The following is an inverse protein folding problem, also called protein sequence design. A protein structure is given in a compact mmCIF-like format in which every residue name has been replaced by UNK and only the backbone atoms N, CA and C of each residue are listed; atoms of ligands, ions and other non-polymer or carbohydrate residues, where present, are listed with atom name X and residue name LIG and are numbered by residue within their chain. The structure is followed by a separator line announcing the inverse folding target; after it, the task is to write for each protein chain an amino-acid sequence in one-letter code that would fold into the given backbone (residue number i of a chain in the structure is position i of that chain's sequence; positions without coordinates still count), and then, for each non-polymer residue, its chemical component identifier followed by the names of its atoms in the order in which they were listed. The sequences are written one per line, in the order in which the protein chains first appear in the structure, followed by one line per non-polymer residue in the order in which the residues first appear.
data_IF_810700998584
#
_entry.id   IF_810700998584
#
_cell.length_a   1.000
_cell.length_b   1.000
_cell.length_c   1.000
_cell.angle_alpha   90.00
_cell.angle_beta   90.00
_cell.angle_gamma   90.00
#
_symmetry.space_group_name_H-M   'P 1'
#
loop_
_entity.id
_entity.type
_entity.pdbx_description
1 polymer ?
#
# COMPACT_ATOMS: atom_id res chain seq x y z
N UNK A 1 45.80 -36.40 -32.65
CA UNK A 1 46.12 -36.60 -31.61
C UNK A 1 44.57 -35.57 -31.10
N UNK A 2 43.61 -36.12 -29.95
CA UNK A 2 42.33 -35.35 -29.46
C UNK A 2 42.96 -35.67 -28.25
N UNK A 3 42.91 -34.73 -27.46
CA UNK A 3 43.23 -34.67 -25.89
C UNK A 3 41.58 -34.64 -25.43
N UNK A 4 41.28 -35.95 -24.87
CA UNK A 4 40.03 -35.53 -23.67
C UNK A 4 40.34 -34.54 -22.10
N UNK A 5 39.80 -33.73 -22.08
CA UNK A 5 40.03 -33.04 -21.22
C UNK A 5 38.77 -33.53 -20.30
N UNK A 6 39.17 -34.82 -19.20
CA UNK A 6 38.51 -34.90 -17.84
C UNK A 6 38.43 -33.30 -16.99
N UNK A 7 36.56 -33.84 -16.80
CA UNK A 7 36.72 -32.40 -15.89
C UNK A 7 36.74 -32.97 -14.53
N UNK A 8 37.00 -32.53 -13.46
CA UNK A 8 36.69 -33.07 -11.67
C UNK A 8 35.73 -33.05 -11.55
N UNK A 9 35.19 -34.29 -10.87
CA UNK A 9 34.09 -34.70 -10.58
C UNK A 9 34.03 -33.97 -8.87
N UNK A 10 32.84 -32.51 -8.96
CA UNK A 10 32.61 -31.93 -7.36
C UNK A 10 32.15 -32.66 -6.81
N UNK A 11 33.13 -33.17 -6.07
CA UNK A 11 32.14 -34.07 -4.37
C UNK A 11 31.21 -32.96 -3.90
N UNK A 12 30.08 -33.52 -4.35
CA UNK A 12 28.93 -32.91 -3.41
C UNK A 12 28.82 -32.61 -2.13
N UNK A 13 29.34 -31.68 -1.51
CA UNK A 13 29.26 -31.36 0.04
C UNK A 13 27.64 -31.19 0.25
N UNK A 14 27.55 -32.40 1.22
CA UNK A 14 26.05 -32.51 1.61
C UNK A 14 25.57 -31.04 2.21
N UNK A 15 24.35 -30.68 2.65
CA UNK A 15 23.82 -29.61 3.19
C UNK A 15 24.56 -30.12 5.15
N UNK A 16 25.29 -28.48 5.32
CA UNK A 16 25.55 -28.80 6.27
C UNK A 16 24.86 -28.86 7.55
N UNK A 17 25.14 -30.67 8.26
CA UNK A 17 23.88 -30.69 9.45
C UNK A 17 23.93 -29.60 10.30
N UNK A 18 24.96 -28.98 10.70
CA UNK A 18 24.63 -27.77 11.74
C UNK A 18 24.31 -26.70 11.50
N UNK A 19 23.72 -25.93 10.73
CA UNK A 19 22.82 -25.19 9.89
C UNK A 19 22.06 -25.68 9.90
N UNK A 20 21.15 -26.59 9.55
CA UNK A 20 20.06 -27.20 9.38
C UNK A 20 19.23 -27.37 10.81
N UNK A 21 19.93 -28.01 11.46
CA UNK A 21 19.95 -27.83 13.32
C UNK A 21 20.05 -26.41 13.70
N UNK A 22 20.40 -25.39 13.45
CA UNK A 22 19.82 -23.84 14.15
C UNK A 22 19.01 -23.53 12.90
N UNK A 23 18.77 -23.68 11.91
CA UNK A 23 17.14 -23.40 11.44
C UNK A 23 16.20 -23.82 12.10
N UNK A 24 16.47 -25.07 12.56
CA UNK A 24 15.32 -25.69 13.18
C UNK A 24 14.86 -25.16 14.49
N UNK A 25 16.02 -24.94 15.08
CA UNK A 25 16.11 -23.92 17.13
C UNK A 25 15.31 -22.59 16.63
N UNK A 26 16.07 -21.93 15.34
CA UNK A 26 15.27 -20.79 15.59
C UNK A 26 13.91 -20.95 14.85
N UNK A 27 13.31 -21.53 13.89
CA UNK A 27 11.94 -22.00 13.60
C UNK A 27 11.09 -21.99 14.57
N UNK A 28 11.86 -23.05 15.51
CA UNK A 28 10.90 -23.54 17.21
C UNK A 28 10.98 -22.03 17.65
N UNK A 29 11.81 -21.37 18.43
CA UNK A 29 11.96 -20.46 19.08
C UNK A 29 10.86 -18.89 18.42
N UNK A 30 10.82 -19.27 17.14
CA UNK A 30 9.93 -17.90 16.13
C UNK A 30 8.65 -18.34 16.60
N UNK A 31 8.07 -19.66 16.66
CA UNK A 31 7.00 -19.99 16.81
C UNK A 31 6.47 -19.92 18.03
N UNK A 32 7.73 -20.16 18.99
CA UNK A 32 6.95 -20.01 20.45
C UNK A 32 6.31 -18.41 20.76
N UNK A 33 7.22 -17.81 20.12
CA UNK A 33 6.90 -16.23 20.77
C UNK A 33 5.39 -16.21 19.64
N UNK A 34 4.17 -16.56 19.76
CA UNK A 34 3.42 -16.07 20.14
C UNK A 34 2.91 -15.08 20.97
N UNK A 35 3.29 -13.45 20.78
CA UNK A 35 2.87 -12.32 21.25
C UNK A 35 1.78 -12.86 21.64
N UNK A 36 0.53 -12.47 22.76
CA UNK A 36 -0.42 -12.59 23.59
C UNK A 36 -0.86 -11.06 22.60
N UNK A 37 -1.49 -11.02 21.36
CA UNK A 37 -1.76 -10.07 21.28
C UNK A 37 -3.37 -9.37 21.61
N UNK A 38 -2.96 -8.53 22.82
CA UNK A 38 -3.86 -7.56 23.34
C UNK A 38 -4.66 -7.41 22.66
N UNK A 39 -6.59 -7.64 22.96
CA UNK A 39 -7.06 -7.18 21.68
C UNK A 39 -6.95 -5.65 21.77
N UNK A 40 -6.88 -5.47 20.28
CA UNK A 40 -6.56 -3.49 20.21
C UNK A 40 -7.61 -2.94 20.18
N UNK A 41 -8.18 -2.06 21.36
CA UNK A 41 -9.50 -1.41 21.40
C UNK A 41 -9.01 -0.23 20.59
N UNK A 42 -10.51 0.07 19.79
CA UNK A 42 -10.38 1.04 19.26
C UNK A 42 -10.63 2.32 19.61
N UNK A 43 -9.30 3.04 19.31
CA UNK A 43 -8.94 4.47 19.96
C UNK A 43 -10.25 5.80 19.21
N UNK A 44 -10.58 4.98 18.41
CA UNK A 44 -11.31 5.91 17.77
C UNK A 44 -13.16 5.65 17.75
N UNK A 45 -13.82 6.84 18.15
CA UNK A 45 -15.36 6.56 18.02
C UNK A 45 -15.19 5.91 16.42
N UNK A 46 -16.85 5.22 16.10
CA UNK A 46 -16.66 4.41 14.98
C UNK A 46 -16.76 4.82 13.45
N UNK A 47 -15.95 4.42 12.60
CA UNK A 47 -15.89 4.99 11.42
C UNK A 47 -17.22 6.19 10.81
N UNK A 48 -17.06 7.44 10.33
CA UNK A 48 -18.19 8.26 10.12
C UNK A 48 -19.33 7.10 8.78
N UNK A 49 -20.31 7.25 8.83
CA UNK A 49 -21.03 6.56 8.14
C UNK A 49 -20.79 6.38 6.94
N UNK A 50 -20.44 7.84 6.53
CA UNK A 50 -19.60 7.73 5.14
C UNK A 50 -18.27 6.98 4.56
N UNK A 51 -17.52 7.09 5.94
CA UNK A 51 -16.58 5.95 5.48
C UNK A 51 -16.64 4.50 5.58
N UNK A 52 -17.38 4.54 6.21
CA UNK A 52 -18.12 2.74 6.39
C UNK A 52 -18.55 2.63 4.68
N UNK A 53 -19.48 3.20 4.08
CA UNK A 53 -19.89 3.11 3.16
C UNK A 53 -19.25 3.09 1.78
N UNK A 54 -18.14 4.00 1.86
CA UNK A 54 -16.87 3.86 1.18
C UNK A 54 -16.08 2.31 1.20
N UNK A 55 -15.94 2.20 2.67
CA UNK A 55 -15.07 0.54 2.72
C UNK A 55 -16.09 -0.71 1.75
N UNK A 56 -17.44 -0.36 2.45
CA UNK A 56 -18.11 -1.58 1.91
C UNK A 56 -18.30 -1.31 0.21
N UNK A 57 -18.59 -0.54 -0.32
CA UNK A 57 -18.61 -0.23 -1.89
C UNK A 57 -17.24 -0.55 -1.99
N UNK A 58 -16.03 -0.29 -1.68
CA UNK A 58 -14.37 -0.71 -1.97
C UNK A 58 -14.40 -2.54 -1.72
N UNK A 59 -15.25 -3.09 -0.81
CA UNK A 59 -15.24 -4.45 -0.66
C UNK A 59 -16.21 -5.19 -1.42
N UNK A 60 -17.23 -4.82 -2.19
CA UNK A 60 -18.02 -5.05 -3.34
C UNK A 60 -17.02 -5.11 -4.69
N UNK A 61 -15.93 -4.66 -4.75
CA UNK A 61 -15.14 -4.50 -5.78
C UNK A 61 -13.99 -5.57 -5.66
N UNK A 62 -13.73 -5.29 -4.73
CA UNK A 62 -12.17 -6.12 -3.46
C UNK A 62 -11.92 -6.34 -2.63
N UNK A 63 -12.62 -7.35 -2.22
CA UNK A 63 -12.46 -7.60 -0.69
C UNK A 63 -10.87 -7.71 0.33
N UNK A 64 -10.05 -7.76 -0.94
CA UNK A 64 -8.40 -7.78 -0.37
C UNK A 64 -8.21 -6.52 -0.03
N UNK A 65 -8.90 -5.47 -1.52
CA UNK A 65 -8.32 -3.92 -1.06
C UNK A 65 -8.81 -3.10 0.36
N UNK A 66 -10.01 -3.35 0.57
CA UNK A 66 -11.40 -2.98 1.46
C UNK A 66 -10.78 -3.58 3.35
N UNK A 67 -10.03 -5.03 3.02
CA UNK A 67 -9.27 -5.00 4.04
C UNK A 67 -7.68 -4.48 4.71
N UNK A 68 -7.30 -4.29 3.30
CA UNK A 68 -6.06 -3.66 3.48
C UNK A 68 -6.09 -2.27 4.08
N UNK A 69 -7.38 -1.69 3.65
CA UNK A 69 -7.84 0.06 4.16
C UNK A 69 -8.17 -0.40 5.43
N UNK A 70 -8.96 -1.18 6.09
CA UNK A 70 -9.51 -1.21 7.41
C UNK A 70 -8.46 -1.94 7.73
N UNK A 71 -7.14 -2.58 7.79
CA UNK A 71 -5.86 -2.61 8.44
C UNK A 71 -4.93 -1.46 8.94
N UNK A 72 -5.59 -0.72 7.58
CA UNK A 72 -4.67 0.37 7.75
C UNK A 72 -5.53 1.83 8.66
N UNK A 73 -6.51 1.65 8.76
CA UNK A 73 -7.54 2.22 9.59
C UNK A 73 -7.29 1.07 11.67
N UNK A 74 -7.13 0.04 11.63
CA UNK A 74 -6.88 -0.41 12.90
C UNK A 74 -5.35 0.08 13.21
N UNK A 75 -4.48 0.03 12.59
CA UNK A 75 -3.00 0.44 12.50
C UNK A 75 -2.99 1.77 13.16
N UNK A 76 -4.01 2.47 12.47
CA UNK A 76 -3.68 4.00 13.03
C UNK A 76 -3.96 4.36 14.34
N UNK A 77 -5.25 3.38 14.87
CA UNK A 77 -5.74 3.45 16.14
C UNK A 77 -5.16 2.74 17.32
N UNK A 78 -3.85 2.02 16.50
CA UNK A 78 -2.97 1.98 17.70
C UNK A 78 -1.92 2.29 18.27
N UNK A 79 -2.10 2.50 19.72
CA UNK A 79 -1.32 3.47 20.36
C UNK A 79 -0.18 2.91 20.67
N UNK A 80 -0.06 1.89 20.48
CA UNK A 80 1.98 0.92 20.62
C UNK A 80 2.23 0.95 19.44
N UNK A 81 1.99 1.59 18.51
CA UNK A 81 2.72 1.34 17.35
C UNK A 81 3.75 2.22 17.51
N UNK A 82 4.76 2.04 16.91
CA UNK A 82 6.53 2.73 16.95
C UNK A 82 6.25 3.72 15.42
N UNK A 83 5.46 3.29 14.41
CA UNK A 83 5.73 3.89 13.12
C UNK A 83 4.51 3.89 12.37
N UNK A 84 4.11 4.56 11.17
CA UNK A 84 3.22 4.50 10.93
C UNK A 84 3.62 4.88 8.95
N UNK A 85 4.76 4.83 8.83
CA UNK A 85 5.20 4.45 7.30
C UNK A 85 3.71 3.34 6.28
N UNK A 86 4.09 1.93 7.18
CA UNK A 86 3.25 1.51 6.93
C UNK A 86 2.00 1.59 6.20
N UNK A 87 1.22 2.06 7.17
CA UNK A 87 -0.17 2.04 7.25
C UNK A 87 -0.13 3.55 6.06
N UNK A 88 0.22 4.71 5.89
CA UNK A 88 0.22 5.51 4.90
C UNK A 88 0.78 5.41 3.58
N UNK A 89 1.96 3.97 3.72
CA UNK A 89 2.13 3.25 2.10
C UNK A 89 0.96 2.19 1.82
N UNK A 90 0.55 1.38 3.06
CA UNK A 90 -0.95 0.74 2.46
C UNK A 90 -1.78 1.47 1.86
N UNK A 91 -2.42 2.75 2.30
CA UNK A 91 -3.39 3.59 2.28
C UNK A 91 -3.01 4.16 0.65
N UNK A 92 -1.85 4.50 0.32
CA UNK A 92 -1.58 4.82 -1.09
C UNK A 92 -1.60 3.84 -1.77
N UNK A 93 -1.58 2.28 -1.50
CA UNK A 93 -1.45 1.09 -3.03
C UNK A 93 -2.84 0.68 -2.62
N UNK A 94 -3.75 1.19 -1.69
CA UNK A 94 -5.22 0.80 -2.03
C UNK A 94 -5.61 1.51 -2.90
N UNK A 95 -5.81 2.83 -3.04
CA UNK A 95 -5.99 3.76 -3.85
C UNK A 95 -5.79 3.80 -4.73
N UNK A 96 -3.73 3.49 -5.09
CA UNK A 96 -3.43 3.32 -6.48
C UNK A 96 -4.48 1.73 -7.47
N UNK A 97 -4.44 1.16 -6.89
CA UNK A 97 -4.80 -0.44 -7.08
C UNK A 97 -6.11 -0.13 -7.44
N UNK A 98 -7.19 0.36 -6.42
CA UNK A 98 -8.52 0.50 -6.77
C UNK A 98 -8.88 1.49 -7.75
N UNK A 99 -7.89 2.75 -7.87
CA UNK A 99 -8.13 3.21 -9.38
C UNK A 99 -7.77 2.70 -10.62
N UNK A 100 -6.28 1.86 -10.14
CA UNK A 100 -6.43 0.74 -11.52
C UNK A 100 -7.25 0.17 -11.89
N UNK A 101 -8.07 -0.63 -10.98
CA UNK A 101 -8.86 -1.50 -11.55
C UNK A 101 -10.01 -0.76 -12.04
N UNK A 102 -10.40 0.15 -11.98
CA UNK A 102 -11.30 0.87 -12.50
C UNK A 102 -11.28 1.95 -13.58
N UNK A 103 -9.85 1.70 -13.73
CA UNK A 103 -9.61 2.45 -15.32
C UNK A 103 -8.37 1.83 -16.19
N UNK A 104 -9.11 1.16 -16.95
CA UNK A 104 -8.37 0.01 -17.73
C UNK A 104 -7.22 0.79 -18.54
N UNK A 105 -6.34 -0.38 -18.88
CA UNK A 105 -5.30 1.29 -19.34
C UNK A 105 -5.65 1.15 -21.13
N UNK A 106 -6.09 0.16 -21.47
CA UNK A 106 -6.91 0.53 -23.36
C UNK A 106 -7.58 1.27 -23.12
N UNK A 107 -8.64 1.50 -22.25
CA UNK A 107 -10.04 2.55 -21.98
C UNK A 107 -9.14 4.06 -21.94
N UNK A 108 -8.53 4.18 -21.02
CA UNK A 108 -7.90 5.37 -20.75
C UNK A 108 -7.08 6.29 -22.29
N UNK A 109 -6.11 5.29 -22.30
CA UNK A 109 -5.49 5.54 -24.20
C UNK A 109 -6.45 5.75 -25.05
N UNK A 110 -7.58 5.41 -24.92
CA UNK A 110 -8.27 5.89 -26.02
C UNK A 110 -8.98 7.66 -25.89
N UNK A 111 -8.28 7.90 -24.56
CA UNK A 111 -9.17 9.30 -24.22
C UNK A 111 -8.49 10.43 -25.05
N UNK A 112 -9.46 11.28 -25.51
CA UNK A 112 -8.76 12.22 -26.13
C UNK A 112 -8.25 13.65 -25.58
N UNK A 113 -7.83 13.25 -24.26
CA UNK A 113 -6.72 14.24 -23.25
C UNK A 113 -5.52 13.15 -22.74
N UNK A 114 -5.74 11.90 -23.33
CA UNK A 114 -4.79 11.23 -23.06
C UNK A 114 -2.94 11.65 -22.88
N UNK A 115 -2.54 11.75 -21.86
CA UNK A 115 -1.05 12.47 -22.56
C UNK A 115 0.01 11.12 -22.21
N UNK A 116 -0.18 10.37 -20.84
CA UNK A 116 0.64 9.14 -20.43
C UNK A 116 2.31 9.44 -20.14
N UNK A 117 2.81 8.28 -19.28
CA UNK A 117 4.09 8.59 -18.98
C UNK A 117 4.84 7.70 -19.72
N UNK A 118 6.21 7.94 -20.18
CA UNK A 118 7.18 7.29 -20.42
C UNK A 118 7.63 5.96 -19.35
N UNK A 119 7.66 4.63 -19.44
CA UNK A 119 8.27 3.71 -18.64
C UNK A 119 9.15 3.27 -19.74
N UNK A 120 10.36 3.20 -20.24
CA UNK A 120 11.35 2.57 -20.89
C UNK A 120 10.19 2.63 -22.44
N UNK A 121 10.00 1.51 -23.00
CA UNK A 121 9.49 1.94 -24.23
C UNK A 121 8.01 1.67 -24.15
N UNK A 122 8.00 1.79 -23.58
CA UNK A 122 5.62 1.83 -23.09
C UNK A 122 5.48 3.36 -22.21
N UNK A 123 4.56 3.63 -23.09
CA UNK A 123 3.66 4.73 -22.38
C UNK A 123 2.31 4.49 -22.04
N UNK A 124 2.53 4.69 -20.32
CA UNK A 124 1.27 4.55 -19.37
C UNK A 124 0.60 5.60 -19.07
N UNK A 125 -0.79 5.09 -18.61
CA UNK A 125 -1.27 6.27 -17.74
C UNK A 125 -0.89 6.25 -16.72
N UNK A 126 -0.48 7.59 -16.28
CA UNK A 126 -0.38 8.31 -15.14
C UNK A 126 -1.32 8.02 -14.24
N UNK A 127 -1.24 8.28 -12.59
CA UNK A 127 -2.35 8.03 -11.42
C UNK A 127 -3.49 9.02 -12.07
N UNK A 128 -3.10 9.96 -12.37
CA UNK A 128 -3.86 11.26 -12.37
C UNK A 128 -5.24 10.86 -13.49
N UNK A 129 -4.51 10.23 -14.46
CA UNK A 129 -5.44 10.11 -15.68
C UNK A 129 -6.20 8.88 -15.63
N UNK A 130 -5.65 7.76 -14.58
CA UNK A 130 -6.81 6.79 -14.28
C UNK A 130 -7.80 7.50 -13.15
N UNK A 131 -7.55 8.25 -12.59
CA UNK A 131 -8.34 9.17 -11.74
C UNK A 131 -9.63 9.67 -11.99
N UNK A 132 -8.60 10.23 -13.14
CA UNK A 132 -9.92 11.57 -14.30
C UNK A 132 -10.86 10.33 -14.92
N UNK A 133 -10.50 9.42 -15.60
CA UNK A 133 -11.09 8.27 -16.25
C UNK A 133 -12.11 7.56 -15.21
N UNK A 134 -11.87 7.50 -14.14
CA UNK A 134 -12.52 6.86 -13.07
C UNK A 134 -13.94 7.83 -12.79
N UNK A 135 -13.95 9.10 -12.33
CA UNK A 135 -14.53 9.63 -12.39
C UNK A 135 -15.25 10.24 -13.21
N UNK A 136 -14.88 10.56 -14.41
CA UNK A 136 -15.50 10.55 -15.48
C UNK A 136 -16.68 9.63 -15.88
N UNK A 137 -16.07 8.43 -15.64
CA UNK A 137 -16.94 7.24 -15.95
C UNK A 137 -18.35 6.79 -15.18
N UNK A 138 -18.10 7.88 -13.63
CA UNK A 138 -19.18 7.76 -12.59
C UNK A 138 -20.29 9.39 -12.83
N UNK A 139 -19.83 9.71 -13.74
CA UNK A 139 -20.47 11.33 -14.36
C UNK A 139 -20.19 11.95 -13.14
N UNK A 140 -19.22 11.82 -12.26
CA UNK A 140 -17.87 13.32 -11.32
C UNK A 140 -17.66 13.94 -11.92
N UNK A 141 -17.09 15.02 -11.57
CA UNK A 141 -16.87 16.40 -11.94
C UNK A 141 -15.28 15.97 -11.76
N UNK A 142 -14.68 16.10 -12.65
CA UNK A 142 -12.59 15.81 -12.98
C UNK A 142 -11.98 16.95 -12.08
N UNK A 143 -12.81 17.73 -12.41
CA UNK A 143 -11.90 18.95 -11.64
C UNK A 143 -12.09 19.10 -10.03
N UNK A 144 -12.85 18.22 -9.35
CA UNK A 144 -12.75 17.76 -8.16
C UNK A 144 -11.41 16.58 -7.70
N UNK A 145 -10.80 16.35 -8.49
CA UNK A 145 -10.09 15.52 -8.33
C UNK A 145 -8.61 16.20 -8.84
N UNK A 146 -8.33 16.73 -9.87
CA UNK A 146 -7.27 17.53 -9.75
C UNK A 146 -6.71 17.95 -8.94
N UNK A 147 -4.95 17.10 -8.95
CA UNK A 147 -4.00 17.90 -8.07
C UNK A 147 -4.21 16.92 -6.69
N UNK A 148 -5.22 15.87 -6.62
CA UNK A 148 -5.75 14.99 -5.26
C UNK A 148 -4.26 13.99 -5.41
N UNK A 149 -3.78 13.62 -6.35
CA UNK A 149 -2.90 12.16 -6.87
C UNK A 149 -1.18 12.81 -6.26
N UNK A 150 -1.00 14.03 -6.87
CA UNK A 150 0.01 14.80 -6.30
C UNK A 150 0.45 14.84 -4.68
N UNK A 151 -1.25 15.72 -4.03
CA UNK A 151 -0.89 15.78 -2.59
C UNK A 151 -1.05 14.95 -2.19
N UNK A 152 -1.21 13.30 -2.51
CA UNK A 152 -1.25 12.02 -2.14
C UNK A 152 0.64 11.87 -1.73
N UNK A 153 1.04 11.87 -3.17
CA UNK A 153 2.29 11.30 -3.00
C UNK A 153 3.16 12.19 -2.27
N UNK A 154 3.15 13.43 -2.17
CA UNK A 154 4.03 14.74 -1.72
C UNK A 154 3.70 14.17 0.04
N UNK A 155 2.31 14.06 0.54
CA UNK A 155 2.01 13.36 1.85
C UNK A 155 3.09 12.19 2.25
N UNK A 156 3.08 11.17 1.31
CA UNK A 156 3.50 9.97 1.37
C UNK A 156 5.29 10.12 1.62
N UNK A 157 5.95 10.96 0.61
CA UNK A 157 7.07 11.45 0.61
C UNK A 157 7.42 12.57 1.91
N UNK A 158 6.67 13.19 2.74
CA UNK A 158 6.79 13.85 3.58
C UNK A 158 6.63 12.95 5.33
N UNK A 159 5.92 11.68 5.27
CA UNK A 159 5.64 11.00 5.72
C UNK A 159 6.95 10.08 6.62
N UNK A 160 7.91 9.76 5.02
CA UNK A 160 8.80 8.79 4.97
C UNK A 160 9.95 9.71 5.28
N UNK A 161 10.22 11.07 4.78
CA UNK A 161 11.61 11.63 5.00
C UNK A 161 11.15 11.60 6.88
N UNK A 162 10.14 12.16 7.78
CA UNK A 162 9.98 12.92 8.84
C UNK A 162 10.42 11.59 9.39
N UNK A 163 10.09 9.89 9.05
CA UNK A 163 10.10 8.96 9.74
C UNK A 163 11.75 8.85 10.36
N UNK A 164 12.17 8.64 8.64
CA UNK A 164 13.98 8.77 8.70
C UNK A 164 14.56 9.55 9.74
N UNK A 165 14.36 10.74 9.68
CA UNK A 165 14.87 12.07 10.53
C UNK A 165 14.50 11.60 12.24
N UNK A 166 13.44 11.18 12.28
CA UNK A 166 12.74 11.26 13.38
C UNK A 166 13.62 9.66 14.48
N UNK A 167 15.06 9.19 14.27
CA UNK A 167 16.06 8.75 14.73
C UNK A 167 15.96 9.19 16.12
N UNK A 168 15.23 9.49 17.28
CA UNK A 168 15.19 10.07 18.40
C UNK A 168 13.92 9.72 19.34
N UNK A 169 12.59 10.06 19.08
CA UNK A 169 12.08 10.45 19.61
C UNK A 169 10.48 10.12 19.48
N UNK A 170 10.03 9.21 20.22
CA UNK A 170 8.52 9.32 20.42
C UNK A 170 7.59 10.72 20.20
N UNK A 171 7.96 11.51 20.33
CA UNK A 171 7.37 12.70 20.09
C UNK A 171 7.10 13.42 18.87
N UNK A 172 7.68 12.40 18.00
CA UNK A 172 7.56 12.75 16.58
C UNK A 172 5.97 11.57 16.31
N UNK A 173 5.78 10.34 16.71
CA UNK A 173 4.92 9.71 16.44
C UNK A 173 3.12 10.09 16.17
N UNK A 174 3.18 11.18 17.10
CA UNK A 174 1.78 12.10 16.96
C UNK A 174 1.72 13.04 15.65
N UNK A 175 2.69 13.49 15.12
CA UNK A 175 2.56 14.45 14.30
C UNK A 175 2.56 13.77 12.71
N UNK A 176 3.68 12.64 12.54
CA UNK A 176 3.14 11.44 11.76
C UNK A 176 1.96 11.12 11.87
N UNK A 177 1.16 10.43 12.68
CA UNK A 177 -0.16 10.03 12.82
C UNK A 177 -1.12 10.88 12.30
N UNK A 178 -0.61 12.40 12.79
CA UNK A 178 -1.86 13.57 12.05
C UNK A 178 -1.68 13.57 10.59
N UNK A 179 -0.48 13.22 10.27
CA UNK A 179 -0.42 13.29 8.31
C UNK A 179 -0.98 11.98 7.96
N UNK A 180 -0.96 10.74 8.51
CA UNK A 180 -1.17 9.58 7.41
C UNK A 180 -2.96 9.89 7.60
N UNK A 181 -3.54 10.47 9.10
CA UNK A 181 -5.07 10.62 9.25
C UNK A 181 -5.23 11.65 7.60
N UNK A 182 -4.58 12.72 7.47
CA UNK A 182 -4.91 13.73 6.88
C UNK A 182 -5.15 13.29 5.28
N UNK A 183 -3.95 12.28 4.98
CA UNK A 183 -3.76 11.20 3.85
C UNK A 183 -5.09 10.28 3.71
N UNK A 184 -5.70 9.71 4.68
CA UNK A 184 -6.41 8.99 4.58
C UNK A 184 -7.99 9.40 4.38
N UNK A 185 -8.23 10.59 4.99
CA UNK A 185 -9.02 11.80 4.40
C UNK A 185 -8.87 11.78 2.88
N UNK A 186 -8.00 12.09 2.29
CA UNK A 186 -7.80 12.55 0.87
C UNK A 186 -8.04 10.97 0.17
N UNK A 187 -7.50 9.83 0.56
CA UNK A 187 -7.85 8.67 0.07
C UNK A 187 -9.79 8.30 -0.18
N UNK A 188 -10.23 8.32 1.15
CA UNK A 188 -11.55 8.02 1.57
C UNK A 188 -11.95 9.15 0.54
N UNK A 189 -11.88 10.81 0.10
CA UNK A 189 -12.22 11.32 -0.97
C UNK A 189 -12.40 10.48 -2.34
N UNK A 190 -11.05 10.49 -2.75
CA UNK A 190 -10.62 9.70 -3.92
C UNK A 190 -11.87 8.44 -4.13
N UNK A 191 -11.56 7.79 -3.45
CA UNK A 191 -12.35 6.38 -3.11
C UNK A 191 -14.23 6.60 -3.59
N UNK A 192 -14.67 7.56 -2.69
CA UNK A 192 -15.82 8.18 -2.77
C UNK A 192 -16.23 7.94 -4.20
N UNK A 193 -15.12 9.14 -5.20
CA UNK A 193 -15.52 9.71 -6.30
C UNK A 193 -15.25 8.62 -7.16
N UNK A 194 -14.52 7.96 -7.20
CA UNK A 194 -14.11 6.50 -8.11
C UNK A 194 -15.36 5.60 -8.08
N UNK A 195 -15.59 5.04 -6.44
CA UNK A 195 -15.99 3.78 -6.75
C UNK A 195 -17.42 3.58 -7.13
N UNK A 196 -17.88 2.83 -7.84
CA UNK A 196 -19.15 2.67 -8.37
C UNK A 196 -20.24 1.92 -7.35
N UNK A 197 -21.38 2.71 -7.06
CA UNK A 197 -22.64 2.41 -6.03
C UNK A 197 -23.11 0.91 -5.84
#
# INVERSE_FOLDING_TARGET
MMGRLMMPATRGEGPDLDLLRRLGEFQMRVRQYRRKVDPVVPARGPLSGRDAEILERLRRHSPALADSLEQSLRDLNDHTRLSYIGPAGEAREVMRAAVQMLAPEDEVRKQAWYVGIEQGSKRNPSQAERIRYAVQRRGGNKDQVKGVDELIDQLVGQIGRQTYSAGSSALHAGTVKAKVRKLLGWVFAILDEVLPE
#
